data_IF_341434199578
#
_entry.id   IF_341434199578
#
_cell.length_a   1.000
_cell.length_b   1.000
_cell.length_c   1.000
_cell.angle_alpha   90.00
_cell.angle_beta   90.00
_cell.angle_gamma   90.00
#
_symmetry.space_group_name_H-M   'P 1'
#
loop_
_entity.id
_entity.type
_entity.pdbx_description
1 polymer ?
#
# COMPACT_ATOMS: atom_id res chain seq x y z
N UNK A 1 36.26 -3.08 -27.39
CA UNK A 1 35.20 -2.00 -26.80
C UNK A 1 35.63 -1.38 -25.71
N UNK A 2 35.59 0.27 -26.17
CA UNK A 2 36.43 0.88 -25.29
C UNK A 2 34.83 1.34 -24.08
N UNK A 3 34.64 0.00 -22.82
CA UNK A 3 34.24 0.79 -22.04
C UNK A 3 32.63 1.08 -21.87
N UNK A 4 31.88 0.20 -23.30
CA UNK A 4 30.63 0.83 -23.59
C UNK A 4 29.85 0.20 -22.80
N UNK A 5 29.27 1.21 -22.00
CA UNK A 5 28.09 0.99 -20.82
C UNK A 5 26.92 1.33 -21.37
N UNK A 6 26.76 1.70 -22.52
CA UNK A 6 25.18 2.01 -23.34
C UNK A 6 25.43 0.78 -23.74
N UNK A 7 25.75 -0.06 -24.32
CA UNK A 7 25.73 -1.62 -24.90
C UNK A 7 25.77 -2.50 -23.76
N UNK A 8 26.47 -2.36 -22.36
CA UNK A 8 26.00 -3.24 -21.46
C UNK A 8 24.71 -3.03 -20.65
N UNK A 9 24.35 -1.54 -20.58
CA UNK A 9 22.64 -1.02 -20.12
C UNK A 9 21.82 -1.88 -21.29
N UNK A 10 22.17 -1.57 -22.58
CA UNK A 10 21.04 -2.38 -23.49
C UNK A 10 20.77 -3.70 -23.17
N UNK A 11 22.31 -4.31 -23.30
CA UNK A 11 21.72 -5.81 -22.42
C UNK A 11 21.20 -6.33 -21.51
N UNK A 12 21.26 -5.57 -20.13
CA UNK A 12 20.60 -5.47 -19.15
C UNK A 12 18.70 -5.50 -19.41
N UNK A 13 18.48 -4.38 -19.88
CA UNK A 13 17.01 -4.15 -20.56
C UNK A 13 16.91 -5.46 -21.27
N UNK A 14 17.22 -6.25 -22.19
CA UNK A 14 17.12 -7.62 -22.69
C UNK A 14 16.53 -8.59 -21.60
N UNK A 15 17.69 -8.72 -20.81
CA UNK A 15 17.73 -9.26 -19.83
C UNK A 15 16.40 -9.49 -19.49
N UNK A 16 15.96 -8.07 -18.51
CA UNK A 16 14.84 -8.09 -17.70
C UNK A 16 13.77 -7.88 -18.19
N UNK A 17 13.57 -7.72 -19.70
CA UNK A 17 12.62 -8.50 -20.45
C UNK A 17 12.45 -9.73 -20.41
N UNK A 18 13.28 -10.32 -20.79
CA UNK A 18 13.21 -12.16 -20.57
C UNK A 18 12.97 -12.85 -19.44
N UNK A 19 12.96 -11.72 -17.77
CA UNK A 19 13.16 -12.26 -17.07
C UNK A 19 11.33 -12.07 -16.45
N UNK A 20 11.03 -10.72 -17.08
CA UNK A 20 8.86 -10.29 -16.89
C UNK A 20 8.71 -11.36 -17.68
N UNK A 21 8.78 -11.81 -19.14
CA UNK A 21 8.19 -12.91 -20.01
C UNK A 21 7.97 -14.13 -19.17
N UNK A 22 9.20 -14.59 -18.39
CA UNK A 22 9.45 -16.07 -18.09
C UNK A 22 8.25 -15.78 -16.61
N UNK A 23 8.16 -14.77 -16.07
CA UNK A 23 7.02 -14.34 -14.79
C UNK A 23 5.69 -14.66 -15.35
N UNK A 24 5.17 -14.01 -16.34
CA UNK A 24 4.06 -14.06 -17.33
C UNK A 24 3.50 -15.09 -17.63
N UNK A 25 4.39 -15.60 -18.34
CA UNK A 25 4.15 -17.21 -18.85
C UNK A 25 4.07 -18.45 -18.11
N UNK A 26 4.77 -18.14 -16.82
CA UNK A 26 4.26 -19.47 -15.62
C UNK A 26 4.00 -18.75 -14.63
N UNK A 27 2.89 -17.69 -14.61
CA UNK A 27 2.21 -16.64 -13.28
C UNK A 27 3.18 -17.10 -12.03
N UNK A 28 3.87 -16.40 -12.02
CA UNK A 28 5.11 -16.90 -10.95
C UNK A 28 4.68 -15.54 -9.62
N UNK A 29 3.89 -15.02 -10.20
CA UNK A 29 3.04 -13.92 -9.02
C UNK A 29 2.78 -14.30 -7.86
N UNK A 30 1.79 -15.72 -7.59
CA UNK A 30 0.85 -16.34 -6.68
C UNK A 30 1.87 -17.19 -5.73
N UNK A 31 1.77 -17.01 -4.52
CA UNK A 31 2.23 -17.53 -3.18
C UNK A 31 2.76 -19.11 -3.23
N UNK A 32 1.91 -19.95 -4.38
CA UNK A 32 2.10 -21.05 -4.37
C UNK A 32 2.75 -21.92 -5.41
N UNK A 33 3.91 -21.43 -6.09
CA UNK A 33 5.02 -22.12 -6.50
C UNK A 33 6.19 -22.35 -6.64
N UNK A 34 6.95 -22.30 -5.31
CA UNK A 34 7.94 -21.92 -4.39
C UNK A 34 9.11 -22.88 -4.86
N UNK A 35 9.00 -23.90 -6.05
CA UNK A 35 9.73 -24.85 -6.36
C UNK A 35 9.91 -25.39 -7.98
N UNK A 36 8.80 -24.51 -9.00
CA UNK A 36 9.10 -25.04 -10.17
C UNK A 36 10.24 -24.65 -10.64
N UNK A 37 9.98 -25.31 -11.79
CA UNK A 37 11.80 -25.34 -13.00
C UNK A 37 11.63 -24.04 -13.44
N UNK A 38 10.65 -22.84 -13.53
CA UNK A 38 10.51 -21.61 -13.89
C UNK A 38 11.06 -21.31 -13.34
N UNK A 39 10.32 -20.79 -11.67
CA UNK A 39 11.25 -20.32 -10.84
C UNK A 39 13.08 -21.01 -10.76
N UNK A 40 13.11 -21.65 -10.70
CA UNK A 40 15.00 -22.09 -10.84
C UNK A 40 15.14 -21.21 -12.39
N UNK A 41 14.75 -20.90 -13.65
CA UNK A 41 15.25 -20.41 -14.00
C UNK A 41 15.09 -19.30 -14.44
N UNK A 42 14.24 -18.66 -13.67
CA UNK A 42 13.70 -16.81 -13.23
C UNK A 42 14.80 -16.70 -12.22
N UNK A 43 15.06 -17.15 -11.55
CA UNK A 43 15.94 -17.14 -10.10
C UNK A 43 17.53 -16.84 -11.00
N UNK A 44 17.97 -17.90 -11.91
CA UNK A 44 19.13 -17.91 -13.10
C UNK A 44 19.26 -16.68 -13.55
N UNK A 45 18.65 -16.31 -14.02
CA UNK A 45 18.29 -14.92 -15.00
C UNK A 45 18.52 -13.94 -14.13
N UNK A 46 17.54 -13.67 -12.88
CA UNK A 46 17.59 -12.40 -11.75
C UNK A 46 19.74 -12.55 -11.37
N UNK A 47 20.00 -13.61 -11.09
CA UNK A 47 21.63 -13.61 -11.05
C UNK A 47 22.10 -13.22 -11.69
N UNK A 48 22.47 -14.02 -13.15
CA UNK A 48 22.75 -12.63 -13.81
C UNK A 48 23.18 -11.15 -14.05
N UNK A 49 22.03 -11.12 -13.88
CA UNK A 49 21.21 -9.50 -14.35
C UNK A 49 22.01 -8.76 -12.88
N UNK A 50 22.22 -9.49 -11.75
CA UNK A 50 22.58 -9.05 -10.41
C UNK A 50 24.27 -8.66 -10.84
N UNK A 51 24.70 -9.80 -11.14
CA UNK A 51 26.02 -9.88 -11.21
C UNK A 51 26.67 -8.87 -12.40
N UNK A 52 26.23 -8.78 -13.61
CA UNK A 52 26.40 -7.76 -14.56
C UNK A 52 25.88 -6.01 -14.37
N UNK A 53 24.95 -6.22 -13.18
CA UNK A 53 24.43 -4.85 -12.73
C UNK A 53 26.31 -4.54 -11.70
N UNK A 54 26.65 -5.37 -10.81
CA UNK A 54 27.60 -5.32 -10.19
C UNK A 54 28.80 -4.50 -10.61
N UNK A 55 29.38 -5.16 -11.57
CA UNK A 55 29.96 -4.35 -12.51
C UNK A 55 30.29 -3.43 -12.82
N UNK A 56 28.65 -2.82 -13.31
CA UNK A 56 28.57 -1.16 -13.53
C UNK A 56 28.19 -0.41 -12.26
N UNK A 57 28.20 -0.92 -11.19
CA UNK A 57 28.17 -0.56 -9.86
C UNK A 57 26.59 0.07 -9.22
N UNK A 58 25.51 -0.62 -10.51
CA UNK A 58 24.27 -0.26 -10.31
C UNK A 58 23.44 -1.43 -9.36
N UNK A 59 21.90 -0.84 -8.90
CA UNK A 59 21.10 -2.22 -8.35
C UNK A 59 21.76 -2.52 -7.01
N UNK A 60 22.86 -1.83 -6.68
CA UNK A 60 23.89 -2.32 -5.38
C UNK A 60 22.78 -2.86 -4.06
N UNK A 61 22.08 -2.08 -3.57
CA UNK A 61 20.80 -2.32 -2.57
C UNK A 61 19.51 -2.42 -3.54
N UNK A 62 18.34 -2.73 -2.62
CA UNK A 62 17.13 -3.19 -3.07
C UNK A 62 17.13 -1.71 -3.55
N UNK A 63 15.97 -1.37 -4.51
CA UNK A 63 15.32 0.23 -3.91
C UNK A 63 14.67 -0.31 -2.95
N UNK A 64 14.84 0.78 -2.07
CA UNK A 64 14.01 1.18 -0.57
C UNK A 64 12.90 0.59 -1.07
N UNK A 65 12.53 -0.52 -0.47
CA UNK A 65 11.09 -0.90 -0.53
C UNK A 65 10.03 0.55 -0.40
N UNK A 66 9.38 0.94 -1.42
CA UNK A 66 7.95 1.77 -1.62
C UNK A 66 6.79 1.70 -0.70
N UNK A 67 7.23 1.56 0.69
CA UNK A 67 7.15 0.68 1.77
C UNK A 67 7.83 0.71 2.59
N UNK A 68 7.68 1.28 3.02
CA UNK A 68 8.18 1.78 4.75
C UNK A 68 7.31 1.37 5.60
N UNK A 69 7.59 0.94 6.69
CA UNK A 69 6.52 0.70 7.73
C UNK A 69 5.64 1.04 7.22
N UNK A 70 5.23 3.03 7.48
CA UNK A 70 4.28 3.72 7.20
C UNK A 70 3.14 3.37 6.24
N UNK A 71 4.31 2.50 4.68
CA UNK A 71 3.08 2.74 3.76
C UNK A 71 2.63 1.02 3.90
N UNK A 72 3.30 0.08 4.86
CA UNK A 72 2.33 -1.07 5.02
C UNK A 72 1.41 -0.86 6.01
N UNK A 73 1.64 -0.04 6.98
CA UNK A 73 0.44 0.44 7.91
C UNK A 73 -0.62 1.03 7.11
N UNK A 74 -0.65 2.10 6.21
CA UNK A 74 -1.34 2.61 5.43
C UNK A 74 -1.99 1.78 5.05
N UNK A 75 -1.39 0.39 4.11
CA UNK A 75 -2.33 -0.61 3.71
C UNK A 75 -3.10 -1.07 4.28
N UNK A 76 -2.55 -1.40 6.08
CA UNK A 76 -3.55 -1.78 6.65
C UNK A 76 -4.91 -0.78 7.77
N UNK A 77 -4.42 0.49 7.89
CA UNK A 77 -5.25 1.32 7.90
C UNK A 77 -6.58 1.36 6.58
N UNK A 78 -5.97 1.23 5.41
CA UNK A 78 -6.76 1.73 4.18
C UNK A 78 -8.03 0.81 4.71
N UNK A 79 -7.59 -0.67 4.52
CA UNK A 79 -8.89 -1.58 4.53
C UNK A 79 -10.06 -0.92 5.75
N UNK A 80 -9.67 -1.19 7.06
CA UNK A 80 -10.92 -0.30 7.90
C UNK A 80 -11.39 0.92 7.27
N UNK A 81 -10.99 1.97 6.25
CA UNK A 81 -11.39 3.07 5.65
C UNK A 81 -12.51 2.77 4.38
N UNK A 82 -11.67 1.83 3.60
CA UNK A 82 -13.01 1.61 2.67
C UNK A 82 -14.35 0.55 3.60
N UNK A 83 -14.00 -0.38 4.23
CA UNK A 83 -14.93 -0.89 4.79
C UNK A 83 -15.96 -0.12 5.35
N UNK A 84 -15.61 0.72 6.62
CA UNK A 84 -16.49 1.96 7.43
C UNK A 84 -17.11 2.55 5.95
N UNK A 85 -16.54 2.80 5.18
CA UNK A 85 -17.30 4.22 3.79
C UNK A 85 -18.36 2.99 3.24
N UNK A 86 -18.19 1.53 2.67
CA UNK A 86 -18.85 0.93 2.65
C UNK A 86 -20.20 0.67 3.70
N UNK A 87 -19.95 0.31 4.44
CA UNK A 87 -21.01 0.02 5.53
C UNK A 87 -22.17 1.46 6.18
N UNK A 88 -21.29 2.50 6.08
CA UNK A 88 -21.83 3.97 6.30
C UNK A 88 -23.11 3.95 5.15
N UNK A 89 -22.36 3.59 3.59
CA UNK A 89 -23.28 3.69 2.66
C UNK A 89 -24.29 2.75 2.87
N UNK A 90 -24.02 1.58 3.80
CA UNK A 90 -25.27 0.21 3.56
C UNK A 90 -26.34 0.23 4.71
N UNK A 91 -25.68 1.34 5.27
CA UNK A 91 -26.71 2.10 6.73
C UNK A 91 -27.30 3.19 6.03
N UNK A 92 -27.18 3.83 4.97
CA UNK A 92 -27.46 4.97 4.72
C UNK A 92 -27.12 6.22 5.35
N UNK A 93 -25.71 6.15 6.12
CA UNK A 93 -25.34 7.20 6.47
C UNK A 93 -24.42 7.94 5.51
N UNK A 94 -24.81 8.59 4.48
CA UNK A 94 -23.81 9.07 3.29
C UNK A 94 -22.77 10.17 3.64
N UNK A 95 -23.54 11.01 4.87
CA UNK A 95 -22.29 12.04 5.53
C UNK A 95 -21.52 11.42 5.72
N UNK A 96 -21.47 10.58 6.39
CA UNK A 96 -20.21 9.71 6.91
C UNK A 96 -19.03 9.30 5.57
N UNK A 97 -19.65 8.46 4.58
CA UNK A 97 -19.38 8.37 3.70
C UNK A 97 -18.59 9.41 2.60
N UNK A 98 -19.13 10.19 2.51
CA UNK A 98 -18.57 11.65 1.92
C UNK A 98 -18.01 12.23 2.49
N UNK A 99 -17.60 12.45 3.72
CA UNK A 99 -16.61 12.56 5.03
C UNK A 99 -15.55 11.93 4.28
N UNK A 100 -15.56 10.43 4.70
CA UNK A 100 -14.04 9.57 4.41
C UNK A 100 -13.57 9.62 3.17
N UNK A 101 -14.64 10.07 1.80
CA UNK A 101 -14.15 10.61 0.10
C UNK A 101 -13.23 11.91 0.63
N UNK A 102 -13.86 12.70 0.80
CA UNK A 102 -13.49 14.06 1.18
C UNK A 102 -12.38 14.27 1.53
N UNK A 103 -12.29 13.38 3.02
CA UNK A 103 -10.96 13.69 4.05
C UNK A 103 -9.25 12.48 3.24
N UNK A 104 -10.00 12.03 2.26
CA UNK A 104 -8.63 10.92 1.50
C UNK A 104 -8.48 11.80 0.09
N UNK A 105 -8.98 12.98 -0.56
CA UNK A 105 -8.55 14.11 -1.55
C UNK A 105 -7.12 14.66 -1.14
N UNK A 106 -6.93 15.02 0.37
CA UNK A 106 -5.39 15.87 0.72
C UNK A 106 -4.55 15.23 0.88
N UNK A 107 -4.67 13.57 1.08
CA UNK A 107 -3.86 12.77 1.12
C UNK A 107 -3.12 11.93 -0.23
N UNK A 108 -3.38 12.45 -1.39
CA UNK A 108 -3.36 11.99 -2.81
C UNK A 108 -3.88 10.30 -2.92
N UNK A 109 -4.88 10.05 -2.07
CA UNK A 109 -5.52 8.78 -2.07
C UNK A 109 -6.59 8.44 -2.95
N UNK A 110 -6.94 8.13 -4.24
CA UNK A 110 -7.90 7.62 -4.98
C UNK A 110 -8.68 6.11 -4.77
N UNK A 111 -10.11 6.52 -4.47
CA UNK A 111 -10.92 4.98 -4.42
C UNK A 111 -11.84 5.01 -5.47
N UNK A 112 -11.24 3.82 -6.42
CA UNK A 112 -12.27 3.35 -7.75
C UNK A 112 -12.98 2.08 -6.79
N UNK A 113 -14.32 2.46 -7.01
CA UNK A 113 -15.45 1.50 -6.95
C UNK A 113 -15.06 0.08 -7.90
N UNK A 114 -15.04 -1.31 -7.84
CA UNK A 114 -15.11 -2.05 -9.03
C UNK A 114 -16.03 -3.13 -8.86
N UNK A 115 -16.62 -4.01 -9.47
CA UNK A 115 -17.67 -5.12 -9.20
C UNK A 115 -17.10 -6.13 -8.08
N UNK A 116 -15.84 -5.95 -7.81
CA UNK A 116 -15.33 -7.05 -6.65
C UNK A 116 -15.09 -6.37 -5.43
N UNK A 117 -15.08 -5.03 -5.50
CA UNK A 117 -14.97 -3.92 -4.31
C UNK A 117 -14.22 -2.78 -4.51
N UNK A 118 -13.74 -1.76 -3.56
CA UNK A 118 -13.09 -0.72 -3.86
C UNK A 118 -11.88 -0.88 -3.62
N UNK A 119 -10.96 -0.76 -4.44
CA UNK A 119 -9.33 -0.87 -4.27
C UNK A 119 -9.23 0.66 -4.39
N UNK A 120 -7.65 1.46 -4.31
CA UNK A 120 -7.52 2.43 -3.76
C UNK A 120 -6.13 2.37 -4.40
N UNK A 121 -5.53 3.57 -4.95
CA UNK A 121 -4.21 4.04 -5.35
C UNK A 121 -3.78 5.16 -4.74
N UNK A 122 -2.46 5.51 -4.78
CA UNK A 122 -1.73 6.67 -4.55
C UNK A 122 -1.32 6.60 -3.25
N UNK A 123 -1.22 8.14 -2.44
CA UNK A 123 -0.58 8.36 -1.32
C UNK A 123 0.86 8.56 -1.48
N UNK A 124 1.21 9.48 -0.41
CA UNK A 124 2.50 9.63 -0.13
C UNK A 124 3.37 9.16 1.07
N UNK A 125 4.29 9.36 1.08
CA UNK A 125 4.99 9.01 3.07
C UNK A 125 4.01 9.89 4.00
N UNK A 126 3.17 11.06 3.90
CA UNK A 126 2.51 11.80 4.44
C UNK A 126 1.24 11.20 4.83
N UNK A 127 0.61 10.38 3.49
CA UNK A 127 -0.55 10.00 3.51
C UNK A 127 -1.30 9.12 4.76
N UNK A 128 -0.53 8.66 5.12
CA UNK A 128 -0.70 7.96 6.52
C UNK A 128 -1.52 9.02 7.45
N UNK A 129 -0.63 10.23 8.03
CA UNK A 129 -0.72 10.36 8.97
C UNK A 129 -2.13 11.50 8.41
N UNK A 130 -2.68 11.80 7.58
CA UNK A 130 -3.88 12.22 6.99
C UNK A 130 -4.91 11.72 7.30
N UNK A 131 -4.60 10.51 7.07
CA UNK A 131 -5.56 9.31 6.86
C UNK A 131 -6.02 9.07 8.59
N UNK A 132 -5.04 8.73 9.35
CA UNK A 132 -4.98 8.89 11.05
C UNK A 132 -5.67 9.59 11.21
N UNK A 133 -5.44 11.29 11.27
CA UNK A 133 -5.98 12.69 11.55
C UNK A 133 -7.66 12.34 11.28
N UNK A 134 -7.84 11.93 9.74
CA UNK A 134 -9.31 12.13 9.31
C UNK A 134 -10.00 11.27 10.01
N UNK A 135 -9.52 9.96 10.14
CA UNK A 135 -10.04 9.01 11.49
C UNK A 135 -10.09 9.75 12.32
N UNK A 136 -9.58 9.87 13.57
CA UNK A 136 -9.40 10.74 14.83
C UNK A 136 -10.73 11.97 14.26
N UNK A 137 -10.35 12.67 13.44
CA UNK A 137 -11.52 13.90 13.40
C UNK A 137 -13.16 13.12 13.37
N UNK A 138 -13.30 12.14 12.56
CA UNK A 138 -14.36 11.60 12.25
C UNK A 138 -14.75 10.70 13.38
N UNK A 139 -14.03 10.02 14.08
CA UNK A 139 -14.32 9.48 15.67
C UNK A 139 -15.04 10.64 16.78
N UNK A 140 -13.97 11.67 16.58
CA UNK A 140 -14.75 13.07 17.03
C UNK A 140 -15.86 13.76 16.49
N UNK A 141 -16.21 13.75 15.38
CA UNK A 141 -17.76 14.34 15.32
C UNK A 141 -18.57 13.02 15.41
N UNK A 142 -18.83 11.96 14.96
CA UNK A 142 -18.95 11.29 15.63
C UNK A 142 -19.96 10.87 17.62
N UNK A 143 -18.79 11.16 17.90
CA UNK A 143 -19.16 11.20 19.42
C UNK A 143 -19.80 13.01 20.08
N UNK A 144 -19.27 13.87 19.12
CA UNK A 144 -19.88 14.97 18.92
C UNK A 144 -21.89 15.22 18.83
N UNK A 145 -22.02 14.36 18.08
CA UNK A 145 -23.26 14.07 16.71
C UNK A 145 -23.96 12.86 18.32
N UNK A 146 -23.68 12.37 19.10
CA UNK A 146 -23.44 10.79 19.80
C UNK A 146 -23.87 9.59 19.18
N UNK A 147 -23.28 9.77 17.70
CA UNK A 147 -23.07 8.48 16.64
C UNK A 147 -21.71 7.22 17.88
N UNK A 148 -22.42 7.14 18.53
CA UNK A 148 -21.36 5.97 19.89
C UNK A 148 -20.90 4.80 18.65
N UNK A 149 -22.13 4.79 17.52
CA UNK A 149 -22.07 3.42 17.09
C UNK A 149 -20.60 3.79 16.17
N UNK A 150 -20.73 4.67 15.55
CA UNK A 150 -19.93 4.70 14.46
C UNK A 150 -18.22 5.17 15.24
N UNK A 151 -18.35 5.78 16.31
CA UNK A 151 -17.01 6.21 16.90
C UNK A 151 -16.48 4.90 17.78
N UNK A 152 -16.97 3.92 17.64
CA UNK A 152 -16.88 2.35 18.34
C UNK A 152 -16.26 2.16 17.27
N UNK A 153 -17.37 2.13 16.38
CA UNK A 153 -16.41 0.89 14.88
C UNK A 153 -14.87 1.53 14.60
N UNK A 154 -14.52 3.05 14.66
CA UNK A 154 -13.61 3.68 13.93
C UNK A 154 -12.48 3.22 14.80
N UNK A 155 -12.76 3.05 16.35
CA UNK A 155 -11.33 2.34 17.11
C UNK A 155 -11.03 1.06 17.15
N UNK A 156 -12.31 0.55 16.50
CA UNK A 156 -11.70 -1.05 16.82
C UNK A 156 -11.66 -1.50 15.37
N UNK A 157 -11.42 -1.09 14.52
CA UNK A 157 -10.67 -1.27 13.07
C UNK A 157 -9.37 -0.75 13.46
N UNK A 158 -9.36 0.12 13.77
CA UNK A 158 -8.37 0.84 14.21
C UNK A 158 -7.12 0.04 14.87
N UNK A 159 -7.53 -0.94 15.97
CA UNK A 159 -7.02 -1.56 17.10
C UNK A 159 -6.88 -2.88 15.89
N UNK A 160 -7.75 -3.34 15.11
CA UNK A 160 -7.57 -4.98 14.64
C UNK A 160 -6.29 -4.50 13.35
N UNK A 161 -6.53 -3.32 12.68
CA UNK A 161 -4.99 -2.64 11.65
C UNK A 161 -4.07 -2.41 12.66
N UNK A 162 -4.17 -3.06 13.85
CA UNK A 162 -2.47 -2.59 14.71
C UNK A 162 -2.22 -1.09 15.16
N UNK A 163 -3.28 -0.19 15.48
CA UNK A 163 -2.90 0.97 15.56
C UNK A 163 -3.91 1.36 16.84
N UNK A 164 -3.43 1.72 18.15
CA UNK A 164 -4.11 2.14 19.30
C UNK A 164 -4.25 3.65 19.34
N UNK A 165 -5.68 3.70 19.83
CA UNK A 165 -5.94 5.37 20.21
C UNK A 165 -5.72 6.02 21.10
N UNK A 166 -4.57 6.79 21.86
CA UNK A 166 -5.00 7.33 23.10
C UNK A 166 -5.53 8.73 23.42
N UNK A 167 -6.47 8.99 24.07
CA UNK A 167 -6.75 10.37 24.31
C UNK A 167 -6.36 11.02 25.16
N UNK A 168 -5.67 11.84 24.53
CA UNK A 168 -4.71 12.73 25.72
C UNK A 168 -5.64 14.43 26.60
N UNK A 169 -5.43 14.97 27.27
CA UNK A 169 -5.98 16.51 27.19
C UNK A 169 -5.07 17.44 26.03
N UNK A 170 -4.63 17.15 25.02
CA UNK A 170 -4.47 18.29 23.80
C UNK A 170 -4.58 17.07 22.65
N UNK A 171 -5.21 16.14 22.78
CA UNK A 171 -5.90 15.63 21.16
C UNK A 171 -5.84 14.13 21.54
N UNK A 172 -5.89 13.16 20.55
CA UNK A 172 -5.85 12.07 20.42
C UNK A 172 -4.92 11.78 19.54
N UNK A 173 -3.66 10.79 20.08
CA UNK A 173 -2.45 10.42 19.89
C UNK A 173 -2.85 8.74 19.12
N UNK A 174 -1.76 8.65 18.59
CA UNK A 174 -1.55 7.00 17.75
C UNK A 174 -0.69 6.37 18.03
N UNK A 175 -0.69 4.82 18.44
CA UNK A 175 0.76 4.06 18.67
C UNK A 175 0.30 2.90 17.90
N UNK A 176 1.30 2.40 16.94
CA UNK A 176 1.68 0.75 16.69
C UNK A 176 1.87 0.01 17.62
#
# INVERSE_FOLDING_TARGET
DDFNTGGAIAELFELAKIANRVCDTNDLEGKGKENSEAVAEFTATLTAIKELSSILGIFQQPPAEAGGSDNELLGRVMQPVIDLRAESRQAKNFTVADAIRDGLKPTGITLEDRSGGTEWEGGSDEALNGVMQMLIDLRADARKNKDFATGDAVRDRLKEAGVTLEDRAGGTEWTT
#
